data_IF_604736367363
#
_entry.id   IF_604736367363
#
_cell.length_a   1.000
_cell.length_b   1.000
_cell.length_c   1.000
_cell.angle_alpha   90.00
_cell.angle_beta   90.00
_cell.angle_gamma   90.00
#
_symmetry.space_group_name_H-M   'P 1'
#
loop_
_entity.id
_entity.type
_entity.pdbx_description
1 polymer ?
#
# COMPACT_ATOMS: atom_id res chain seq x y z
N UNK A 1 6.93 -17.32 -21.90
CA UNK A 1 7.25 -16.61 -20.37
C UNK A 1 5.61 -17.03 -19.92
N UNK A 2 5.82 -17.08 -18.65
CA UNK A 2 5.00 -16.91 -18.03
C UNK A 2 4.43 -16.19 -17.53
N UNK A 3 2.82 -15.70 -17.62
CA UNK A 3 2.23 -14.35 -17.26
C UNK A 3 1.73 -14.38 -15.95
N UNK A 4 1.72 -13.15 -15.49
CA UNK A 4 1.75 -13.05 -13.86
C UNK A 4 0.22 -11.72 -13.61
N UNK A 5 -1.05 -12.64 -13.85
CA UNK A 5 -2.22 -12.13 -13.32
C UNK A 5 -1.87 -11.47 -12.30
N UNK A 6 -2.66 -9.68 -12.69
CA UNK A 6 -2.90 -9.08 -11.60
C UNK A 6 -4.60 -9.58 -10.53
N UNK A 7 -3.99 -10.57 -10.25
CA UNK A 7 -5.15 -11.11 -9.35
C UNK A 7 -5.48 -9.80 -8.10
N UNK A 8 -6.21 -8.91 -8.55
CA UNK A 8 -6.22 -7.82 -7.35
C UNK A 8 -7.38 -8.66 -6.16
N UNK A 9 -6.74 -8.61 -4.98
CA UNK A 9 -7.18 -9.03 -3.63
C UNK A 9 -6.55 -8.28 -2.82
N UNK A 10 -6.93 -7.09 -2.93
CA UNK A 10 -6.93 -6.27 -1.31
C UNK A 10 -7.90 -4.94 -2.15
N UNK A 11 -8.78 -4.49 -1.18
CA UNK A 11 -9.45 -3.28 -1.41
C UNK A 11 -10.34 -2.40 -2.28
N UNK A 12 -10.89 -2.30 -1.69
CA UNK A 12 -12.11 -1.64 -2.60
C UNK A 12 -13.83 -2.34 -1.96
N UNK A 13 -14.30 -1.52 -1.17
CA UNK A 13 -15.69 -1.72 -0.45
C UNK A 13 -16.43 -2.27 0.43
N UNK A 14 -16.35 -1.78 1.81
CA UNK A 14 -17.29 -2.15 2.51
C UNK A 14 -17.12 -3.70 3.18
N UNK A 15 -16.73 -3.67 4.21
CA UNK A 15 -16.36 -4.63 4.75
C UNK A 15 -15.07 -6.30 3.83
N UNK A 16 -14.03 -5.69 4.58
CA UNK A 16 -13.03 -7.11 4.04
C UNK A 16 -13.46 -8.14 4.43
N UNK A 17 -13.85 -8.90 3.05
CA UNK A 17 -14.08 -10.37 3.21
C UNK A 17 -13.63 -11.21 3.78
N UNK A 18 -13.84 -12.60 4.70
CA UNK A 18 -13.43 -13.60 5.41
C UNK A 18 -12.48 -13.84 5.14
N UNK A 19 -12.14 -14.16 3.85
CA UNK A 19 -10.97 -14.33 3.28
C UNK A 19 -9.75 -13.26 3.88
N UNK A 20 -9.98 -11.78 3.66
CA UNK A 20 -9.23 -10.88 4.03
C UNK A 20 -8.60 -11.01 5.18
N UNK A 21 -9.78 -11.09 6.29
CA UNK A 21 -9.34 -11.25 7.70
C UNK A 21 -8.67 -12.56 8.19
N UNK A 22 -8.66 -13.54 7.50
CA UNK A 22 -8.15 -14.69 7.79
C UNK A 22 -6.61 -14.62 6.84
N UNK A 23 -6.57 -13.75 6.11
CA UNK A 23 -5.18 -13.86 5.14
C UNK A 23 -3.65 -13.17 6.13
N UNK A 24 -4.41 -12.09 6.98
CA UNK A 24 -3.31 -11.83 8.14
C UNK A 24 -1.99 -11.50 7.34
N UNK A 25 -2.25 -10.58 6.17
CA UNK A 25 -1.31 -10.00 5.03
C UNK A 25 0.02 -9.84 6.18
N UNK A 26 -0.35 -8.50 6.52
CA UNK A 26 1.04 -8.29 7.96
C UNK A 26 1.74 -9.42 8.63
N UNK A 27 1.18 -10.37 9.03
CA UNK A 27 2.09 -11.27 9.75
C UNK A 27 2.48 -11.91 8.22
N UNK A 28 2.36 -12.30 7.13
CA UNK A 28 3.49 -12.64 6.33
C UNK A 28 4.33 -11.79 5.48
N UNK A 29 3.85 -10.65 5.91
CA UNK A 29 5.35 -9.68 5.40
C UNK A 29 5.42 -9.45 6.24
N UNK A 30 5.86 -9.98 7.97
CA UNK A 30 6.42 -10.58 8.98
C UNK A 30 7.48 -11.20 8.61
N UNK A 31 6.96 -12.25 7.77
CA UNK A 31 8.17 -13.27 7.45
C UNK A 31 9.68 -12.57 6.76
N UNK A 32 9.13 -12.06 5.81
CA UNK A 32 10.10 -11.31 5.26
C UNK A 32 11.02 -10.30 5.35
N UNK A 33 10.59 -9.61 6.81
CA UNK A 33 11.04 -8.44 7.35
C UNK A 33 12.68 -8.29 7.97
N UNK A 34 12.90 -7.53 7.91
CA UNK A 34 13.94 -7.68 9.35
C UNK A 34 13.10 -7.36 10.83
N UNK A 35 13.93 -8.04 11.86
CA UNK A 35 13.52 -8.30 13.36
C UNK A 35 12.39 -7.29 13.39
N UNK A 36 12.99 -6.01 13.29
CA UNK A 36 11.94 -4.66 13.96
C UNK A 36 11.08 -4.69 13.27
N UNK A 37 11.27 -4.35 12.03
CA UNK A 37 9.92 -4.58 10.97
C UNK A 37 9.11 -5.41 11.18
N UNK A 38 9.25 -6.83 11.21
CA UNK A 38 8.60 -7.87 11.33
C UNK A 38 7.71 -8.15 12.79
N UNK A 39 8.05 -7.10 13.70
CA UNK A 39 7.75 -6.59 15.05
C UNK A 39 6.32 -5.87 15.01
N UNK A 40 7.22 -4.22 13.88
CA UNK A 40 5.71 -3.49 13.97
C UNK A 40 4.48 -4.16 12.98
N UNK A 41 4.76 -5.17 11.82
CA UNK A 41 3.77 -5.67 11.15
C UNK A 41 3.21 -7.32 11.70
N UNK A 42 3.61 -7.27 12.62
CA UNK A 42 3.09 -8.05 13.47
C UNK A 42 1.65 -7.14 14.80
N UNK A 43 2.37 -6.12 14.97
CA UNK A 43 1.69 -5.35 15.65
C UNK A 43 0.50 -4.43 15.00
N UNK A 44 0.90 -4.80 13.59
CA UNK A 44 -0.16 -4.15 12.94
C UNK A 44 -1.13 -4.83 12.26
N UNK A 45 -0.93 -6.01 12.04
CA UNK A 45 -1.96 -7.23 12.04
C UNK A 45 -3.03 -7.30 13.47
N UNK A 46 -2.63 -7.56 14.82
CA UNK A 46 -2.83 -7.18 15.79
C UNK A 46 -3.86 -6.12 16.16
N UNK A 47 -3.49 -4.92 15.62
CA UNK A 47 -4.23 -3.63 15.78
C UNK A 47 -5.59 -3.37 14.60
N UNK A 48 -5.40 -4.39 13.57
CA UNK A 48 -6.41 -4.60 12.37
C UNK A 48 -7.15 -5.47 12.93
N UNK A 49 -6.71 -6.35 13.56
CA UNK A 49 -7.76 -7.46 14.16
C UNK A 49 -8.46 -6.82 15.36
N UNK A 50 -7.88 -6.12 15.98
CA UNK A 50 -9.19 -5.48 17.16
C UNK A 50 -9.96 -4.80 16.59
N UNK A 51 -9.43 -3.16 15.76
CA UNK A 51 -10.17 -2.77 14.93
C UNK A 51 -11.35 -3.33 14.06
N UNK A 52 -11.44 -4.38 13.97
CA UNK A 52 -12.28 -5.28 12.95
C UNK A 52 -12.95 -6.67 13.95
N UNK A 53 -12.96 -6.47 15.30
CA UNK A 53 -13.43 -7.73 15.81
C UNK A 53 -14.68 -7.45 16.30
N UNK A 54 -15.17 -5.89 16.93
CA UNK A 54 -16.47 -5.76 16.95
C UNK A 54 -17.15 -4.26 15.95
N UNK A 55 -18.54 -4.34 16.09
CA UNK A 55 -18.97 -2.97 15.31
C UNK A 55 -18.50 -1.79 15.38
N UNK A 56 -18.51 -1.35 16.66
CA UNK A 56 -18.30 -0.03 16.90
C UNK A 56 -16.79 0.44 16.28
N UNK A 57 -15.87 -0.75 16.89
CA UNK A 57 -14.41 -0.41 16.62
C UNK A 57 -14.29 -0.29 14.99
N UNK A 58 -14.88 -0.93 14.67
CA UNK A 58 -15.02 -1.40 12.85
C UNK A 58 -15.78 -0.26 12.11
N UNK A 59 -16.88 0.59 12.93
CA UNK A 59 -17.41 1.59 12.31
C UNK A 59 -16.31 2.80 12.78
N UNK A 60 -15.47 2.67 13.72
CA UNK A 60 -14.89 3.77 14.19
C UNK A 60 -13.45 3.79 12.75
N UNK A 61 -13.26 2.29 12.52
CA UNK A 61 -11.60 2.22 11.43
C UNK A 61 -12.27 3.06 10.23
N UNK A 62 -14.02 2.52 9.67
CA UNK A 62 -14.27 2.73 8.42
C UNK A 62 -14.44 4.43 8.22
N UNK A 63 -14.62 5.11 9.28
CA UNK A 63 -15.13 6.68 9.58
C UNK A 63 -13.74 7.26 9.11
N UNK A 64 -12.76 6.59 9.71
CA UNK A 64 -11.44 7.07 9.43
C UNK A 64 -10.57 6.92 8.73
N UNK A 65 -10.85 6.15 7.98
CA UNK A 65 -10.43 5.27 6.49
C UNK A 65 -11.49 6.21 5.56
N UNK A 66 -12.55 6.55 5.43
CA UNK A 66 -13.24 7.63 4.62
C UNK A 66 -12.98 8.71 4.67
N UNK A 67 -12.41 9.28 6.14
CA UNK A 67 -11.59 10.20 6.17
C UNK A 67 -10.38 10.50 5.32
N UNK A 68 -9.41 9.62 5.77
CA UNK A 68 -7.87 10.00 4.82
C UNK A 68 -8.22 9.54 3.80
N UNK A 69 -9.33 8.82 2.82
CA UNK A 69 -8.40 8.21 1.49
C UNK A 69 -9.89 8.47 0.64
N UNK A 70 -11.13 8.55 1.10
CA UNK A 70 -12.05 8.76 0.02
C UNK A 70 -12.80 9.91 0.35
N UNK A 71 -12.78 10.91 1.47
CA UNK A 71 -13.33 12.83 1.25
C UNK A 71 -14.10 13.11 -0.02
N UNK A 72 -15.05 13.50 -0.09
CA UNK A 72 -14.75 14.52 -0.85
C UNK A 72 -14.11 15.43 -0.88
N UNK A 73 -12.92 16.34 -2.14
CA UNK A 73 -12.11 17.58 -2.04
C UNK A 73 -11.33 16.58 -1.64
N UNK A 74 -10.39 17.66 -1.13
CA UNK A 74 -8.70 16.56 -1.01
C UNK A 74 -8.46 15.91 0.52
N UNK A 75 -8.73 14.58 0.14
CA UNK A 75 -8.41 13.58 1.09
C UNK A 75 -6.91 13.78 1.90
N UNK A 76 -6.48 12.85 3.00
CA UNK A 76 -5.22 13.96 3.09
C UNK A 76 -4.14 12.85 2.28
N UNK A 77 -4.62 11.63 2.32
CA UNK A 77 -3.55 10.97 1.86
C UNK A 77 -3.97 10.01 1.25
N UNK A 78 -4.23 10.88 -0.12
CA UNK A 78 -4.55 9.92 -1.39
C UNK A 78 -3.75 8.67 -1.84
N UNK A 79 -4.53 7.58 -1.61
CA UNK A 79 -4.22 6.04 -2.88
C UNK A 79 -3.45 6.40 -3.95
N UNK A 80 -3.87 7.14 -4.89
CA UNK A 80 -3.67 6.79 -6.24
C UNK A 80 -2.03 7.51 -6.00
N UNK A 81 -1.12 7.18 -7.52
CA UNK A 81 -0.09 7.02 -8.40
C UNK A 81 -0.22 8.95 -8.55
N UNK A 82 -1.38 8.98 -9.68
CA UNK A 82 -1.72 10.40 -9.75
C UNK A 82 -2.17 11.33 -8.96
N UNK A 83 -2.31 10.94 -8.04
CA UNK A 83 -2.44 12.19 -7.10
C UNK A 83 -0.95 12.96 -6.04
N UNK A 84 0.05 11.99 -6.78
CA UNK A 84 1.34 12.18 -6.31
C UNK A 84 1.67 13.03 -8.06
N UNK A 85 1.53 13.13 -8.58
CA UNK A 85 2.40 13.71 -10.38
C UNK A 85 3.08 14.75 -9.68
N UNK A 86 2.70 15.60 -8.98
CA UNK A 86 3.74 16.65 -8.42
C UNK A 86 5.51 16.25 -7.87
N UNK A 87 5.49 14.64 -7.20
CA UNK A 87 6.59 14.47 -7.12
C UNK A 87 6.92 13.32 -7.84
N UNK A 88 5.96 12.25 -8.68
CA UNK A 88 6.28 11.47 -9.34
C UNK A 88 6.40 11.84 -10.87
N UNK A 89 6.07 13.32 -11.21
CA UNK A 89 6.21 13.31 -12.66
C UNK A 89 4.42 13.45 -13.33
N UNK A 90 4.43 14.64 -14.38
CA UNK A 90 3.35 14.38 -15.58
C UNK A 90 2.71 13.78 -15.48
N UNK A 91 3.64 12.04 -16.21
CA UNK A 91 3.29 11.58 -16.94
C UNK A 91 3.26 9.77 -16.30
N UNK A 92 3.45 10.18 -14.51
CA UNK A 92 3.23 8.94 -13.75
C UNK A 92 2.34 7.56 -14.44
N UNK A 93 0.89 8.09 -15.12
CA UNK A 93 0.24 6.39 -15.01
C UNK A 93 0.57 5.93 -16.36
N UNK A 94 0.82 6.74 -17.81
CA UNK A 94 1.57 6.38 -18.50
C UNK A 94 2.57 5.44 -18.25
N UNK A 95 3.91 6.22 -17.61
CA UNK A 95 5.31 5.33 -17.27
C UNK A 95 4.46 3.84 -16.30
N UNK A 96 4.05 3.79 -15.52
CA UNK A 96 3.73 2.94 -14.76
C UNK A 96 2.98 2.19 -15.24
N UNK A 97 1.76 1.68 -16.25
CA UNK A 97 1.63 1.31 -17.22
C UNK A 97 1.79 0.57 -18.06
N UNK A 98 2.94 1.53 -18.56
CA UNK A 98 4.07 0.86 -19.79
C UNK A 98 4.56 -0.16 -19.20
N UNK A 99 5.47 0.24 -17.87
CA UNK A 99 6.32 -0.51 -16.91
C UNK A 99 5.43 -1.85 -16.41
N UNK A 100 4.44 -2.26 -16.40
CA UNK A 100 3.33 -2.96 -16.04
C UNK A 100 3.85 -4.01 -17.23
N UNK A 101 3.07 -3.32 -18.55
CA UNK A 101 3.11 -4.04 -19.54
C UNK A 101 4.77 -4.69 -20.32
N UNK A 102 5.58 -3.80 -19.59
CA UNK A 102 7.00 -4.94 -20.25
C UNK A 102 7.28 -5.92 -19.47
N UNK A 103 7.31 -6.11 -18.39
CA UNK A 103 6.97 -6.52 -17.16
C UNK A 103 6.23 -7.87 -17.14
N UNK A 104 5.19 -8.16 -18.24
CA UNK A 104 4.23 -9.10 -18.50
C UNK A 104 2.88 -8.98 -17.35
N UNK A 105 2.73 -7.97 -16.83
CA UNK A 105 1.51 -7.85 -15.78
C UNK A 105 0.04 -7.55 -16.78
N UNK A 106 -0.97 -8.34 -16.95
CA UNK A 106 -1.88 -7.52 -17.64
C UNK A 106 -3.30 -6.99 -16.64
N UNK A 107 -3.84 -5.94 -16.92
CA UNK A 107 -4.99 -5.50 -16.27
C UNK A 107 -6.11 -6.01 -16.78
N UNK A 108 -6.75 -6.69 -15.72
CA UNK A 108 -8.13 -7.54 -15.95
C UNK A 108 -8.55 -6.80 -16.52
N UNK A 109 -10.19 -7.01 -17.06
CA UNK A 109 -10.77 -6.87 -17.69
C UNK A 109 -11.98 -5.87 -16.72
N UNK A 110 -12.30 -6.79 -15.51
CA UNK A 110 -13.27 -5.97 -14.20
C UNK A 110 -12.11 -5.99 -12.90
N UNK A 111 -12.01 -4.54 -13.11
CA UNK A 111 -10.87 -4.36 -11.88
C UNK A 111 -12.17 -3.68 -11.03
N UNK A 112 -12.10 -3.99 -9.40
CA UNK A 112 -12.23 -3.27 -8.77
C UNK A 112 -12.24 -1.33 -8.17
N UNK A 113 -10.60 -1.67 -8.55
CA UNK A 113 -9.62 -0.90 -8.01
C UNK A 113 -8.75 -0.44 -9.55
N UNK A 114 -8.16 0.60 -9.83
CA UNK A 114 -6.95 1.23 -10.67
C UNK A 114 -5.76 0.38 -10.06
N UNK A 115 -4.96 0.18 -10.88
CA UNK A 115 -3.61 -0.66 -10.97
C UNK A 115 -2.50 0.27 -10.32
N UNK A 116 -3.00 1.40 -9.89
CA UNK A 116 -2.57 2.83 -9.17
C UNK A 116 -2.88 2.88 -7.81
N UNK A 117 -3.38 2.54 -7.64
CA UNK A 117 -3.86 2.34 -6.45
C UNK A 117 -2.72 1.60 -5.77
N UNK A 118 -2.45 2.28 -4.50
CA UNK A 118 -1.47 1.69 -3.20
C UNK A 118 -1.68 0.61 -3.43
N UNK A 119 -2.32 -0.05 -3.44
CA UNK A 119 -2.30 -1.40 -2.45
C UNK A 119 -1.86 -2.22 -3.82
N UNK A 120 -2.95 -2.42 -5.42
CA UNK A 120 -1.93 -2.77 -6.30
C UNK A 120 -0.72 -2.44 -6.65
N UNK A 121 -0.19 -1.26 -6.53
CA UNK A 121 0.91 -0.96 -6.44
C UNK A 121 2.28 -1.71 -5.51
N UNK A 122 1.75 -1.68 -4.14
CA UNK A 122 2.17 -2.26 -3.24
C UNK A 122 2.19 -4.56 -3.65
N UNK A 123 1.11 -4.89 -4.24
CA UNK A 123 1.30 -6.12 -4.57
C UNK A 123 2.16 -6.72 -5.35
N UNK A 124 2.18 -5.69 -6.89
CA UNK A 124 3.10 -5.98 -7.89
C UNK A 124 4.39 -5.95 -6.70
N UNK A 125 4.65 -4.86 -6.44
CA UNK A 125 6.17 -4.84 -5.97
C UNK A 125 6.80 -5.99 -5.65
N UNK A 126 5.64 -6.85 -4.39
CA UNK A 126 5.82 -7.94 -3.98
C UNK A 126 6.04 -8.98 -5.04
N UNK A 127 5.36 -8.95 -5.55
CA UNK A 127 5.90 -9.48 -7.75
C UNK A 127 7.05 -9.83 -8.19
N UNK A 128 8.47 -8.87 -7.69
CA UNK A 128 9.21 -8.39 -8.50
C UNK A 128 10.14 -8.82 -7.63
N UNK A 129 11.61 -9.67 -8.84
CA UNK A 129 12.46 -10.14 -8.32
C UNK A 129 13.23 -8.94 -7.54
N UNK A 130 14.04 -9.37 -7.24
CA UNK A 130 15.10 -8.16 -6.20
C UNK A 130 15.54 -7.04 -6.88
N UNK A 131 16.05 -7.25 -7.82
CA UNK A 131 16.86 -6.24 -9.24
C UNK A 131 15.74 -5.40 -9.61
N UNK A 132 14.51 -5.99 -9.87
CA UNK A 132 13.25 -5.12 -10.40
C UNK A 132 12.57 -4.50 -9.48
N UNK A 133 12.79 -4.63 -8.09
CA UNK A 133 12.29 -3.91 -7.03
C UNK A 133 13.26 -2.32 -6.55
N UNK A 134 14.26 -2.85 -6.71
CA UNK A 134 15.46 -1.89 -6.77
C UNK A 134 14.88 -0.71 -7.90
N UNK A 135 14.54 -1.22 -8.89
CA UNK A 135 14.08 0.08 -10.12
C UNK A 135 12.50 0.71 -9.46
N UNK A 136 11.94 -0.06 -9.68
CA UNK A 136 10.53 0.17 -8.75
C UNK A 136 9.84 0.68 -8.07
N UNK A 137 11.06 0.54 -6.65
CA UNK A 137 10.49 1.40 -5.58
C UNK A 137 11.18 2.65 -6.22
N UNK A 138 12.47 3.03 -6.72
CA UNK A 138 12.85 4.24 -6.77
C UNK A 138 12.10 5.35 -7.43
N UNK A 139 11.50 4.28 -8.68
CA UNK A 139 10.38 5.38 -9.55
C UNK A 139 8.85 5.24 -9.42
N UNK A 140 8.11 4.27 -8.76
CA UNK A 140 6.99 4.84 -8.39
C UNK A 140 6.53 4.79 -7.18
N UNK A 141 7.84 4.18 -5.95
CA UNK A 141 6.88 4.88 -4.38
C UNK A 141 7.82 5.45 -3.55
N UNK A 142 9.09 5.48 -3.63
CA UNK A 142 10.24 5.93 -2.89
C UNK A 142 9.84 7.22 -2.46
N UNK A 143 9.20 8.34 -3.15
CA UNK A 143 8.95 9.51 -3.01
C UNK A 143 7.33 9.95 -2.32
N UNK A 144 6.87 8.50 -2.95
CA UNK A 144 5.09 8.75 -2.25
C UNK A 144 4.65 8.07 -1.63
N UNK A 145 5.54 7.16 -1.18
CA UNK A 145 5.33 5.89 0.07
C UNK A 145 5.86 6.82 1.06
N UNK A 146 6.50 7.96 1.24
CA UNK A 146 7.43 7.99 2.43
C UNK A 146 6.28 9.43 3.03
N UNK A 147 5.96 10.32 1.95
CA UNK A 147 5.38 11.46 2.06
C UNK A 147 3.85 11.12 2.21
N UNK A 148 3.33 9.95 1.71
CA UNK A 148 1.60 8.94 2.23
C UNK A 148 1.63 8.73 3.88
N UNK A 149 2.97 7.74 4.01
CA UNK A 149 3.03 7.62 5.28
C UNK A 149 3.22 8.35 6.47
N UNK A 150 4.03 9.56 5.92
CA UNK A 150 3.58 10.60 7.11
C UNK A 150 2.19 11.23 7.43
N UNK A 151 1.70 11.40 6.30
CA UNK A 151 0.17 12.09 6.68
C UNK A 151 -0.79 11.01 7.20
N UNK A 152 -0.86 9.34 6.97
CA UNK A 152 -1.33 8.60 7.87
C UNK A 152 -0.86 8.77 9.07
N UNK A 153 0.31 8.89 9.74
CA UNK A 153 0.51 9.27 11.14
C UNK A 153 0.19 10.35 11.67
N UNK A 154 0.16 11.87 10.94
CA UNK A 154 -0.11 12.67 11.35
C UNK A 154 -1.95 12.98 11.20
N UNK A 155 -2.45 12.65 10.52
CA UNK A 155 -3.98 12.78 10.01
C UNK A 155 -4.76 11.45 10.76
N UNK A 156 -4.61 10.62 10.52
CA UNK A 156 -4.95 9.51 11.06
C UNK A 156 -5.75 9.73 12.79
N UNK A 157 -6.57 9.05 12.92
CA UNK A 157 -7.43 9.18 14.18
C UNK A 157 -7.30 7.63 15.15
N UNK A 158 -7.52 7.33 14.17
CA UNK A 158 -7.50 5.28 14.16
C UNK A 158 -6.21 4.98 14.48
N UNK A 159 -5.75 4.28 15.44
CA UNK A 159 -4.20 3.93 15.52
C UNK A 159 -3.94 3.02 15.15
N UNK A 160 -4.48 2.29 14.76
CA UNK A 160 -4.46 1.36 13.35
C UNK A 160 -3.62 2.47 11.83
N UNK A 161 -4.16 3.11 11.54
CA UNK A 161 -4.00 3.68 10.47
C UNK A 161 -2.79 4.62 11.29
N UNK A 162 -2.16 5.04 12.04
CA UNK A 162 -1.30 6.06 12.87
C UNK A 162 0.11 5.18 12.63
N UNK A 163 -0.37 4.14 12.86
CA UNK A 163 0.96 2.80 12.95
C UNK A 163 1.05 2.24 11.40
N UNK A 164 0.25 2.28 11.02
CA UNK A 164 0.54 1.95 9.23
C UNK A 164 1.34 3.01 8.68
N UNK A 165 1.61 4.09 8.88
CA UNK A 165 1.89 5.28 8.58
C UNK A 165 3.59 5.29 9.08
N UNK A 166 3.47 4.72 10.18
CA UNK A 166 4.50 4.56 11.35
C UNK A 166 5.88 3.38 11.12
N UNK A 167 4.82 2.21 9.98
CA UNK A 167 5.67 1.34 9.78
C UNK A 167 6.09 1.59 7.94
N UNK A 168 5.19 1.98 7.21
CA UNK A 168 5.51 2.10 5.95
C UNK A 168 6.75 3.73 5.77
N UNK A 169 6.80 4.34 6.84
CA UNK A 169 7.81 5.57 7.12
C UNK A 169 8.96 4.83 7.64
N UNK A 170 9.03 3.82 8.38
CA UNK A 170 10.32 2.90 8.55
C UNK A 170 10.43 1.47 7.15
N UNK A 171 9.92 1.30 6.47
CA UNK A 171 9.72 0.47 5.73
C UNK A 171 10.68 1.04 4.80
N UNK A 172 9.87 2.62 3.98
CA UNK A 172 10.20 2.98 3.07
C UNK A 172 11.81 3.56 3.11
N UNK A 173 12.37 3.56 4.84
CA UNK A 173 14.12 3.81 5.39
C UNK A 173 14.73 2.74 5.06
N UNK A 174 14.35 1.54 5.35
CA UNK A 174 15.02 0.32 4.88
C UNK A 174 14.83 0.20 3.65
N UNK A 175 13.59 0.42 3.08
CA UNK A 175 14.03 -0.43 1.52
C UNK A 175 14.87 0.33 0.65
N UNK A 176 15.33 1.92 1.17
CA UNK A 176 16.08 2.50 0.61
C UNK A 176 17.28 2.79 1.05
N UNK A 177 17.60 1.79 1.78
CA UNK A 177 19.18 1.19 2.31
C UNK A 177 19.56 0.21 1.81
N UNK A 178 18.15 -0.80 1.58
CA UNK A 178 18.68 -2.36 0.89
C UNK A 178 18.29 -2.31 -0.59
N UNK A 179 17.62 -1.56 -1.18
CA UNK A 179 17.10 -1.91 -2.64
C UNK A 179 17.66 -0.75 -3.42
N UNK A 180 17.65 0.45 -3.24
CA UNK A 180 17.89 2.09 -3.84
C UNK A 180 17.95 3.14 -2.93
N UNK A 181 18.51 4.26 -4.04
CA UNK A 181 18.25 5.47 -3.45
C UNK A 181 16.80 6.40 -3.50
N UNK A 182 16.61 7.03 -2.73
CA UNK A 182 15.40 8.45 -2.13
C UNK A 182 16.34 9.41 -3.66
N UNK A 183 15.55 9.43 -4.24
CA UNK A 183 16.21 10.69 -4.78
C UNK A 183 15.06 12.17 -5.12
#
# INVERSE_FOLDING_TARGET
MRKRPLNLVLLGLFEPSQELRDMHVFLKAAESLDGKLAEKARRLDDLYTQGTEDAKSFEAMLLDYTRLFLSPGSPPAKNYLTCWKDKLGDKILDEYLSYLGSRGFEVERDIKEPPEHIVPVLEIYELLEPEEKAEFFERFLSKFVLEWSLLLETEAKHEFYKELGRFFAEWSKWESKENGRIS
#
